data_IF_621657228123
#
_entry.id   IF_621657228123
#
_cell.length_a   1.000
_cell.length_b   1.000
_cell.length_c   1.000
_cell.angle_alpha   90.00
_cell.angle_beta   90.00
_cell.angle_gamma   90.00
#
_symmetry.space_group_name_H-M   'P 1'
#
loop_
_entity.id
_entity.type
_entity.pdbx_description
1 polymer ?
#
# COMPACT_ATOMS: atom_id res chain seq x y z
N UNK A 1 5.04 -5.16 -19.67
CA UNK A 1 6.26 -5.17 -18.80
C UNK A 1 5.05 -4.24 -17.51
N UNK A 2 5.70 -4.46 -16.08
CA UNK A 2 5.13 -3.27 -15.49
C UNK A 2 5.74 -2.11 -15.26
N UNK A 3 4.52 -0.72 -15.19
CA UNK A 3 4.89 0.43 -15.44
C UNK A 3 4.28 1.47 -14.62
N UNK A 4 4.77 2.50 -14.08
CA UNK A 4 3.78 3.52 -13.03
C UNK A 4 2.39 4.13 -13.97
N UNK A 5 1.26 3.65 -13.45
CA UNK A 5 0.24 4.66 -13.88
C UNK A 5 -0.80 5.13 -12.61
N UNK A 6 -1.70 6.01 -13.48
CA UNK A 6 -2.47 6.97 -12.25
C UNK A 6 -3.63 6.02 -12.27
N UNK A 7 -3.84 6.05 -11.63
CA UNK A 7 -5.75 4.80 -11.32
C UNK A 7 -6.66 5.39 -10.28
N UNK A 8 -8.12 5.76 -10.96
CA UNK A 8 -8.89 6.70 -9.29
C UNK A 8 -8.33 5.07 -8.30
N UNK A 9 -8.50 5.68 -6.95
CA UNK A 9 -8.24 5.06 -5.74
C UNK A 9 -9.25 3.93 -5.42
N UNK A 10 -10.82 4.17 -5.74
CA UNK A 10 -11.83 3.05 -5.59
C UNK A 10 -11.72 2.11 -6.50
N UNK A 11 -11.03 1.72 -7.10
CA UNK A 11 -11.24 0.68 -8.30
C UNK A 11 -9.88 -0.27 -7.75
N UNK A 12 -9.03 0.26 -6.94
CA UNK A 12 -8.49 -0.21 -5.90
C UNK A 12 -8.57 -0.83 -5.04
N UNK A 13 -10.15 -0.78 -4.41
CA UNK A 13 -10.43 -0.61 -3.14
C UNK A 13 -9.67 0.40 -2.16
N UNK A 14 -8.81 1.40 -2.05
CA UNK A 14 -8.31 2.08 -1.10
C UNK A 14 -9.00 2.63 -0.69
N UNK A 15 -9.30 3.17 0.32
CA UNK A 15 -10.06 3.87 1.25
C UNK A 15 -9.56 5.15 1.01
N UNK A 16 -9.73 6.51 1.25
CA UNK A 16 -9.53 7.89 1.19
C UNK A 16 -9.80 8.85 2.17
N UNK A 17 -9.17 9.46 3.21
CA UNK A 17 -10.27 9.94 4.15
C UNK A 17 -9.61 11.11 4.45
N UNK A 18 -9.95 12.34 5.39
CA UNK A 18 -9.32 12.69 5.95
C UNK A 18 -9.68 12.71 7.68
N UNK A 19 -8.90 12.84 8.29
CA UNK A 19 -9.18 12.55 10.11
C UNK A 19 -9.53 13.81 10.40
N UNK A 20 -10.99 13.65 11.20
CA UNK A 20 -10.99 14.74 11.70
C UNK A 20 -10.55 15.22 12.47
N UNK A 21 -9.79 17.03 12.89
CA UNK A 21 -8.75 17.30 13.78
C UNK A 21 -7.36 16.96 13.78
N UNK A 22 -7.49 16.36 12.61
CA UNK A 22 -6.14 16.00 12.01
C UNK A 22 -6.03 16.37 10.74
N UNK A 23 -6.60 17.13 9.88
CA UNK A 23 -6.86 17.16 8.72
C UNK A 23 -5.46 18.20 7.86
N UNK A 24 -4.84 19.03 8.95
CA UNK A 24 -3.51 19.40 8.70
C UNK A 24 -2.50 18.64 8.18
N UNK A 25 -2.60 16.91 8.46
CA UNK A 25 -1.42 16.02 8.20
C UNK A 25 -1.57 15.40 6.94
N UNK A 26 -3.13 15.87 6.30
CA UNK A 26 -2.97 15.70 4.91
C UNK A 26 -4.26 14.48 5.08
N UNK A 27 -4.18 13.26 3.90
CA UNK A 27 -4.81 12.46 3.37
C UNK A 27 -4.20 11.22 4.57
N UNK A 28 -5.52 10.49 4.89
CA UNK A 28 -5.05 9.01 5.32
C UNK A 28 -5.59 8.25 4.23
N UNK A 29 -4.19 7.42 4.02
CA UNK A 29 -5.22 6.24 2.68
C UNK A 29 -5.19 4.92 3.67
N UNK A 30 -6.04 4.72 3.74
CA UNK A 30 -6.14 2.87 4.49
C UNK A 30 -6.27 1.61 3.34
N UNK A 31 -5.44 0.56 3.79
CA UNK A 31 -6.26 -0.66 2.87
C UNK A 31 -7.45 -0.74 2.58
N UNK A 32 -7.99 -1.24 1.68
CA UNK A 32 -9.17 -2.20 1.67
C UNK A 32 -9.89 -2.92 2.93
N UNK A 33 -11.03 -2.48 3.43
CA UNK A 33 -11.88 -3.71 4.72
C UNK A 33 -11.73 -4.98 4.24
N UNK A 34 -11.23 -5.51 5.65
CA UNK A 34 -11.63 -7.03 5.64
C UNK A 34 -12.78 -7.89 4.30
N UNK A 35 -14.01 -6.59 4.23
CA UNK A 35 -15.07 -7.01 3.44
C UNK A 35 -15.04 -6.81 2.05
N UNK A 36 -13.94 -6.16 2.08
CA UNK A 36 -13.88 -6.22 0.28
C UNK A 36 -12.90 -6.65 -0.06
N UNK A 37 -12.83 -7.50 -0.75
CA UNK A 37 -11.50 -8.68 -1.38
C UNK A 37 -10.73 -7.94 -2.40
N UNK A 38 -9.49 -7.34 -1.92
CA UNK A 38 -8.80 -6.00 -2.87
C UNK A 38 -7.40 -6.52 -2.92
N UNK A 39 -6.84 -6.63 -3.46
CA UNK A 39 -5.44 -7.47 -3.83
C UNK A 39 -4.07 -5.90 -3.28
N UNK A 40 -5.18 -4.54 -3.16
CA UNK A 40 -4.13 -3.61 -3.13
C UNK A 40 -3.30 -3.74 -2.12
N UNK A 41 -1.93 -3.87 -2.45
CA UNK A 41 -0.73 -3.61 -1.70
C UNK A 41 -0.02 -2.46 -1.55
N UNK A 42 1.25 -1.93 -0.84
CA UNK A 42 1.68 -0.55 -1.15
C UNK A 42 3.09 -0.68 -0.87
N UNK A 43 3.44 0.18 -1.42
CA UNK A 43 5.10 0.82 -0.56
C UNK A 43 4.77 2.79 -0.43
N UNK A 44 5.03 3.20 0.78
CA UNK A 44 5.47 4.49 0.77
C UNK A 44 6.72 4.59 1.10
N UNK A 45 7.35 5.86 -0.03
CA UNK A 45 7.97 6.40 -0.09
C UNK A 45 8.47 7.33 1.65
N UNK A 46 9.87 6.80 2.16
CA UNK A 46 10.45 7.25 3.42
C UNK A 46 11.14 8.88 3.01
N UNK A 47 10.94 9.68 2.07
CA UNK A 47 11.73 10.69 1.95
C UNK A 47 10.25 11.78 1.37
N UNK A 48 9.37 11.21 0.93
CA UNK A 48 8.32 12.09 0.45
C UNK A 48 6.91 11.54 0.73
N UNK A 49 6.76 10.66 1.12
CA UNK A 49 5.68 9.93 1.76
C UNK A 49 4.27 9.33 0.71
N UNK A 50 4.83 9.22 -0.88
CA UNK A 50 4.18 8.92 -1.85
C UNK A 50 4.02 7.00 -1.98
N UNK A 51 2.73 7.11 -1.62
CA UNK A 51 2.31 5.87 -1.65
C UNK A 51 2.68 4.97 -3.66
N UNK A 52 2.91 4.34 -3.51
CA UNK A 52 3.03 3.48 -4.71
C UNK A 52 1.97 2.31 -4.38
N UNK A 53 0.61 1.59 -5.18
CA UNK A 53 0.18 0.44 -4.87
C UNK A 53 0.31 -0.50 -6.16
N UNK A 54 0.32 -1.71 -5.92
CA UNK A 54 0.48 -2.77 -6.37
C UNK A 54 -0.35 -3.62 -6.15
N UNK A 55 -0.69 -4.84 -7.42
CA UNK A 55 -1.40 -6.03 -6.86
C UNK A 55 -0.87 -6.93 -6.03
N UNK A 56 -1.08 -7.33 -4.77
CA UNK A 56 -0.44 -8.62 -4.17
C UNK A 56 -0.08 -9.41 -4.96
N UNK A 57 -1.54 -10.34 -5.60
CA UNK A 57 -1.52 -11.88 -5.77
C UNK A 57 -0.41 -12.33 -7.11
N UNK A 58 -0.06 -10.85 -8.00
CA UNK A 58 0.39 -11.31 -9.30
C UNK A 58 2.27 -10.84 -8.76
N UNK A 59 2.64 -10.69 -7.95
CA UNK A 59 3.60 -10.01 -7.50
C UNK A 59 5.21 -11.08 -7.15
N UNK A 60 5.63 -11.53 -8.32
CA UNK A 60 6.91 -12.51 -7.70
C UNK A 60 7.65 -12.75 -6.95
N UNK A 61 8.12 -11.80 -5.83
CA UNK A 61 9.08 -11.45 -5.08
C UNK A 61 7.81 -11.71 -3.73
N UNK A 62 7.09 -11.15 -3.63
CA UNK A 62 5.92 -11.38 -2.71
C UNK A 62 4.97 -13.22 -2.27
N UNK A 63 5.29 -13.32 -3.57
CA UNK A 63 4.82 -14.88 -3.84
C UNK A 63 5.60 -15.89 -4.43
N UNK A 64 6.77 -15.68 -3.81
CA UNK A 64 8.13 -16.45 -4.17
C UNK A 64 7.51 -17.64 -3.54
N UNK A 65 8.09 -19.10 -3.71
CA UNK A 65 7.94 -20.07 -2.72
C UNK A 65 9.24 -20.45 -2.23
N UNK A 66 8.08 -20.63 -0.87
CA UNK A 66 8.90 -20.42 0.50
C UNK A 66 10.10 -21.70 0.20
N UNK A 67 11.43 -21.89 0.52
CA UNK A 67 12.78 -22.78 0.61
C UNK A 67 11.89 -23.58 1.89
N UNK A 68 12.44 -24.82 1.59
CA UNK A 68 11.56 -26.46 2.12
C UNK A 68 12.51 -25.62 3.78
N UNK A 69 13.73 -24.92 3.87
CA UNK A 69 14.74 -24.96 4.82
C UNK A 69 14.12 -24.04 5.52
N UNK A 70 13.22 -23.04 5.54
CA UNK A 70 12.76 -22.16 5.78
C UNK A 70 11.57 -22.41 6.79
N UNK A 71 11.22 -22.71 8.45
CA UNK A 71 10.60 -22.93 8.80
C UNK A 71 8.74 -22.33 8.92
N UNK A 72 8.05 -22.94 9.19
CA UNK A 72 6.66 -22.18 9.43
C UNK A 72 6.55 -20.71 9.91
N UNK A 73 7.77 -20.89 11.42
CA UNK A 73 7.75 -19.60 11.94
C UNK A 73 8.94 -19.62 12.55
N UNK A 74 8.95 -18.65 14.01
CA UNK A 74 10.07 -18.23 14.40
C UNK A 74 11.07 -17.38 14.00
N UNK A 75 12.46 -16.84 14.74
CA UNK A 75 13.20 -16.06 14.34
C UNK A 75 13.72 -16.04 13.20
N UNK A 76 13.94 -16.86 12.32
CA UNK A 76 14.40 -17.68 10.93
C UNK A 76 13.24 -16.99 9.57
N UNK A 77 12.04 -17.76 10.11
CA UNK A 77 10.86 -17.32 9.29
C UNK A 77 10.65 -15.79 9.22
N UNK A 78 11.14 -14.68 10.63
CA UNK A 78 10.70 -13.71 10.52
C UNK A 78 11.76 -13.21 9.46
N UNK A 79 12.46 -13.57 9.97
CA UNK A 79 14.15 -12.85 8.89
C UNK A 79 13.79 -12.98 7.43
N UNK A 80 14.11 -14.40 7.38
CA UNK A 80 13.47 -14.68 5.89
C UNK A 80 12.22 -13.83 4.89
N UNK A 81 10.95 -13.26 6.19
CA UNK A 81 9.95 -12.54 5.82
C UNK A 81 9.82 -11.08 5.68
N UNK A 82 10.81 -11.17 6.15
CA UNK A 82 11.52 -9.29 6.19
C UNK A 82 12.30 -8.91 5.36
N UNK A 83 13.07 -9.92 5.12
CA UNK A 83 14.22 -9.64 3.64
C UNK A 83 13.55 -10.19 2.45
N UNK A 84 12.10 -10.76 2.45
CA UNK A 84 11.66 -10.51 1.07
C UNK A 84 10.64 -9.43 0.74
N UNK A 85 9.72 -8.90 2.37
CA UNK A 85 9.47 -7.20 1.94
C UNK A 85 10.51 -6.55 1.61
N UNK A 86 11.92 -6.24 1.86
CA UNK A 86 12.91 -5.36 1.67
C UNK A 86 13.78 -5.73 -0.05
N UNK A 87 13.30 -6.89 -0.35
CA UNK A 87 13.67 -6.93 -1.99
C UNK A 87 12.44 -6.67 -2.60
N UNK A 88 11.30 -6.74 -2.13
CA UNK A 88 10.00 -6.39 -2.72
C UNK A 88 10.11 -4.79 -2.65
N UNK A 89 10.56 -3.56 -1.90
CA UNK A 89 10.47 -2.22 -1.64
C UNK A 89 11.71 -1.78 -2.96
N UNK A 90 12.89 -3.02 -2.92
CA UNK A 90 14.17 -2.37 -3.64
C UNK A 90 13.25 -2.76 -4.88
N UNK A 91 12.73 -3.21 -5.54
CA UNK A 91 12.17 -3.97 -6.87
C UNK A 91 11.15 -3.18 -7.31
N UNK A 92 10.75 -1.82 -6.87
CA UNK A 92 9.70 -1.06 -7.47
C UNK A 92 10.66 0.19 -7.79
N UNK A 93 9.53 0.83 -9.53
CA UNK A 93 10.45 1.98 -9.72
C UNK A 93 10.74 2.83 -8.75
N UNK A 94 11.92 3.69 -9.10
CA UNK A 94 11.88 5.02 -8.43
C UNK A 94 10.46 5.90 -8.39
N UNK A 95 10.12 6.43 -6.72
CA UNK A 95 9.22 6.85 -6.19
C UNK A 95 8.56 8.39 -7.79
N UNK A 96 7.70 7.99 -8.01
CA UNK A 96 6.91 8.92 -9.09
C UNK A 96 6.83 9.99 -8.93
N UNK A 97 7.08 11.35 -7.39
CA UNK A 97 7.11 12.35 -6.84
C UNK A 97 8.67 12.52 -6.56
N UNK A 98 9.38 12.19 -6.12
CA UNK A 98 10.80 12.72 -5.70
C UNK A 98 12.27 11.78 -6.32
N UNK A 99 11.34 10.98 -7.41
CA UNK A 99 12.19 9.74 -7.96
C UNK A 99 13.73 9.49 -6.95
N UNK A 100 13.16 9.19 -5.80
CA UNK A 100 14.35 8.87 -4.78
C UNK A 100 14.08 6.64 -4.73
N UNK A 101 14.95 5.90 -4.69
CA UNK A 101 14.40 4.90 -4.54
C UNK A 101 14.66 4.36 -3.00
N UNK A 102 13.15 4.91 -2.51
CA UNK A 102 13.70 5.12 -0.56
C UNK A 102 11.95 4.74 -0.18
N UNK A 103 12.02 3.33 -0.42
CA UNK A 103 10.87 3.01 -0.18
C UNK A 103 10.70 2.14 0.78
N UNK A 104 10.38 2.42 1.76
CA UNK A 104 10.77 1.94 3.67
C UNK A 104 9.36 1.42 4.48
N UNK A 105 8.61 1.84 4.09
CA UNK A 105 7.10 1.15 4.75
C UNK A 105 6.07 0.11 3.69
N UNK A 106 5.83 -1.34 3.89
CA UNK A 106 4.74 -2.30 3.07
C UNK A 106 3.80 -1.71 4.05
N UNK A 107 2.87 -1.45 3.45
CA UNK A 107 1.33 -1.16 3.26
C UNK A 107 0.78 -2.57 2.66
N UNK A 108 -0.13 -3.44 3.83
CA UNK A 108 -0.78 -4.13 3.62
C UNK A 108 -2.26 -3.80 5.02
N UNK A 109 -2.99 -5.18 5.05
CA UNK A 109 -3.67 -4.90 5.88
C UNK A 109 -4.31 -5.13 7.24
N UNK A 110 -2.91 -4.98 7.61
CA UNK A 110 -2.29 -4.78 8.83
C UNK A 110 -1.82 -3.96 9.20
N UNK A 111 -0.72 -3.54 8.31
CA UNK A 111 0.05 -2.20 8.36
C UNK A 111 -0.32 -0.66 7.35
N UNK A 112 -1.30 0.32 8.12
CA UNK A 112 -1.71 1.06 7.58
C UNK A 112 -0.38 1.94 7.45
N UNK A 113 -0.52 3.12 6.20
CA UNK A 113 0.49 4.25 5.70
C UNK A 113 0.25 5.13 6.62
N UNK A 114 1.37 6.23 6.72
CA UNK A 114 1.56 7.28 7.09
C UNK A 114 0.64 8.02 6.57
N UNK A 115 0.21 9.38 7.32
CA UNK A 115 -0.35 10.52 6.55
C UNK A 115 0.66 11.25 5.33
N UNK A 116 0.11 11.84 4.42
CA UNK A 116 0.89 12.82 3.78
C UNK A 116 1.99 13.50 4.18
N UNK A 117 1.70 14.34 5.22
CA UNK A 117 3.03 14.53 6.02
C UNK A 117 4.06 13.76 6.31
N UNK A 118 3.59 12.66 6.50
CA UNK A 118 4.71 11.85 7.22
C UNK A 118 4.53 11.52 8.60
N UNK A 119 3.37 11.66 9.08
CA UNK A 119 3.18 11.44 10.49
C UNK A 119 3.14 9.85 10.44
N UNK A 120 2.72 8.72 11.72
CA UNK A 120 1.78 8.20 11.98
C UNK A 120 0.45 8.00 12.24
N UNK A 121 0.09 7.35 11.27
CA UNK A 121 -1.78 7.67 12.16
C UNK A 121 -1.95 7.51 12.93
N UNK A 122 -2.66 8.70 13.81
CA UNK A 122 -3.18 8.38 15.40
C UNK A 122 -4.43 7.46 15.32
N UNK A 123 -4.55 5.88 15.54
CA UNK A 123 -5.33 4.78 15.57
C UNK A 123 -5.35 4.38 16.91
N UNK A 124 -6.84 4.56 17.84
CA UNK A 124 -6.53 3.70 19.20
C UNK A 124 -6.23 2.16 18.83
N UNK A 125 -5.33 1.71 19.46
CA UNK A 125 -4.88 0.09 18.98
C UNK A 125 -5.85 -0.91 19.64
N UNK A 126 -7.43 -0.53 19.62
CA UNK A 126 -8.80 -1.08 19.50
C UNK A 126 -9.47 -1.25 18.13
N UNK A 127 -8.80 -0.29 17.26
CA UNK A 127 -9.78 0.17 15.96
C UNK A 127 -8.66 0.04 14.81
N UNK A 128 -9.15 -1.31 14.49
CA UNK A 128 -8.11 -1.96 13.21
C UNK A 128 -8.59 -1.00 12.07
N UNK A 129 -9.51 0.41 11.94
CA UNK A 129 -10.53 0.93 10.94
C UNK A 129 -10.28 2.79 10.95
N UNK A 130 -10.95 3.15 9.94
CA UNK A 130 -10.84 4.59 10.31
C UNK A 130 -11.94 4.64 10.78
N UNK A 131 -12.58 5.41 12.17
CA UNK A 131 -13.82 5.61 12.71
C UNK A 131 -14.38 6.44 11.49
N UNK A 132 -15.22 6.10 11.07
CA UNK A 132 -16.17 7.20 9.99
C UNK A 132 -16.38 8.12 10.82
N UNK A 133 -17.32 7.73 11.71
CA UNK A 133 -18.00 9.16 12.88
C UNK A 133 -16.87 10.54 12.67
N UNK A 134 -15.58 10.00 13.14
CA UNK A 134 -14.27 10.62 12.98
C UNK A 134 -13.58 10.80 11.83
N UNK A 135 -14.07 10.68 10.62
CA UNK A 135 -13.50 10.65 9.38
C UNK A 135 -14.39 11.23 8.59
N UNK A 136 -14.14 11.96 7.13
CA UNK A 136 -14.62 12.48 6.35
C UNK A 136 -14.09 11.89 5.07
N UNK A 137 -14.75 10.69 4.43
CA UNK A 137 -14.22 10.46 2.73
C UNK A 137 -14.25 11.46 2.06
N UNK A 138 -12.86 11.30 1.33
CA UNK A 138 -12.58 12.07 0.45
C UNK A 138 -13.30 11.66 -1.34
N UNK A 139 -13.96 12.23 -1.87
CA UNK A 139 -13.87 12.15 -3.34
C UNK A 139 -12.93 11.37 -3.79
N UNK A 140 -13.34 10.19 -4.56
CA UNK A 140 -12.33 9.50 -5.41
C UNK A 140 -10.97 10.20 -6.03
N UNK A 141 -9.77 10.07 -5.37
CA UNK A 141 -8.93 10.69 -6.09
C UNK A 141 -7.73 9.83 -7.08
N UNK A 142 -7.10 10.66 -7.64
CA UNK A 142 -6.09 9.60 -8.67
C UNK A 142 -4.83 9.26 -7.32
N UNK A 143 -4.24 7.88 -7.69
CA UNK A 143 -3.18 7.30 -6.54
C UNK A 143 -1.89 6.32 -7.59
N UNK A 144 -1.38 6.30 -7.15
CA UNK A 144 -0.23 5.94 -8.19
C UNK A 144 -0.33 4.11 -8.01
N UNK A 145 -0.29 3.50 -9.09
CA UNK A 145 -0.65 1.94 -9.20
C UNK A 145 0.37 1.40 -9.89
N UNK A 146 1.40 0.29 -9.60
CA UNK A 146 2.43 0.09 -10.71
C UNK A 146 1.82 -1.34 -10.91
N UNK A 147 1.81 -1.96 -12.40
CA UNK A 147 1.42 -2.85 -12.85
C UNK A 147 1.47 -2.79 -14.12
N UNK A 148 0.93 -4.14 -14.95
CA UNK A 148 0.63 -4.15 -16.34
C UNK A 148 -0.37 -4.35 -16.99
N UNK A 149 -0.54 -4.25 -18.42
CA UNK A 149 -2.14 -3.82 -19.01
C UNK A 149 -3.00 -5.18 -18.50
N UNK A 150 -2.53 -6.42 -18.43
CA UNK A 150 -2.96 -7.46 -17.95
C UNK A 150 -4.01 -8.04 -16.76
N UNK A 151 -2.93 -6.69 -15.88
CA UNK A 151 -3.53 -6.72 -14.46
C UNK A 151 -4.77 -5.71 -14.54
N UNK A 152 -4.31 -4.38 -15.14
CA UNK A 152 -4.98 -3.49 -15.28
C UNK A 152 -6.23 -4.20 -15.50
N UNK A 153 -6.39 -4.86 -17.02
CA UNK A 153 -7.76 -5.74 -17.72
C UNK A 153 -8.61 -6.79 -16.78
N UNK A 154 -7.95 -7.43 -16.14
CA UNK A 154 -8.18 -8.30 -15.35
C UNK A 154 -9.49 -7.99 -13.90
N UNK A 155 -8.78 -6.63 -13.38
CA UNK A 155 -9.27 -5.50 -12.23
C UNK A 155 -10.34 -4.37 -12.76
N UNK A 156 -10.40 -4.73 -14.21
CA UNK A 156 -10.97 -3.59 -14.73
C UNK A 156 -10.75 -1.73 -14.37
N UNK A 157 -8.98 -1.92 -14.39
CA UNK A 157 -8.35 -0.67 -13.68
C UNK A 157 -8.68 0.71 -14.98
N UNK A 158 -9.03 1.75 -15.27
CA UNK A 158 -8.83 2.65 -16.38
C UNK A 158 -7.79 3.87 -15.97
N UNK A 159 -6.89 3.65 -16.64
CA UNK A 159 -5.84 4.86 -16.32
C UNK A 159 -6.33 6.14 -16.94
N UNK A 160 -5.40 7.55 -15.85
CA UNK A 160 -6.27 8.28 -15.86
C UNK A 160 -5.04 9.20 -16.45
#
# INVERSE_FOLDING_TARGET
MRELHQVAASLLGVGVWYQKGYEQKGILFTPPSEYEMSEALGAQCGNCNTIVWVTGYSDPILNEKKPNNIPDSGPIYREYYQNNLKRFLHSLPRCPHCHQQAYDLFINNVVMPRYQNGDNPLLDNEDYGVNEEMSAKVKDIPVWWYGDEAEAKRLNLHFL
#
